data_IF_517007751804
#
_entry.id   IF_517007751804
#
_cell.length_a   1.000
_cell.length_b   1.000
_cell.length_c   1.000
_cell.angle_alpha   90.00
_cell.angle_beta   90.00
_cell.angle_gamma   90.00
#
_symmetry.space_group_name_H-M   'P 1'
#
loop_
_entity.id
_entity.type
_entity.pdbx_description
1 polymer ?
#
# COMPACT_ATOMS: atom_id res chain seq x y z
N UNK A 1 -4.66 7.93 -8.43
CA UNK A 1 -5.56 7.02 -9.40
C UNK A 1 -7.19 7.18 -9.18
N UNK A 2 -7.75 7.56 -10.27
CA UNK A 2 -8.83 8.57 -9.89
C UNK A 2 -9.78 6.98 -10.83
N UNK A 3 -10.10 6.15 -9.95
CA UNK A 3 -11.44 5.24 -10.42
C UNK A 3 -12.68 5.58 -9.84
N UNK A 4 -13.31 5.70 -11.30
CA UNK A 4 -14.79 5.44 -11.03
C UNK A 4 -15.36 4.58 -12.14
N UNK A 5 -16.75 4.65 -11.63
CA UNK A 5 -17.46 3.05 -11.56
C UNK A 5 -17.79 2.90 -13.20
N UNK A 6 -17.06 3.70 -14.27
CA UNK A 6 -17.33 3.31 -15.78
C UNK A 6 -16.37 2.57 -16.18
N UNK A 7 -16.79 1.70 -17.16
CA UNK A 7 -16.10 0.85 -18.10
C UNK A 7 -14.91 1.46 -18.73
N UNK A 8 -14.76 2.21 -18.64
CA UNK A 8 -13.59 3.05 -19.57
C UNK A 8 -12.09 3.64 -18.38
N UNK A 9 -11.77 2.93 -17.84
CA UNK A 9 -10.08 2.83 -16.52
C UNK A 9 -9.41 2.35 -17.26
N UNK A 10 -8.50 3.07 -17.44
CA UNK A 10 -7.18 2.51 -18.29
C UNK A 10 -5.65 2.69 -17.43
N UNK A 11 -4.99 1.61 -17.83
CA UNK A 11 -3.89 1.54 -17.12
C UNK A 11 -2.70 2.09 -17.65
N UNK A 12 -1.67 2.53 -17.48
CA UNK A 12 -0.31 2.56 -18.22
C UNK A 12 0.60 2.02 -17.51
N UNK A 13 0.99 1.76 -18.13
CA UNK A 13 2.56 0.46 -17.50
C UNK A 13 3.74 1.20 -18.30
N UNK A 14 4.84 1.33 -17.80
CA UNK A 14 5.94 1.62 -18.27
C UNK A 14 6.35 3.28 -18.58
N UNK A 15 5.39 3.91 -17.82
CA UNK A 15 5.12 5.41 -17.74
C UNK A 15 6.27 5.83 -16.50
N UNK A 16 6.90 6.72 -16.84
CA UNK A 16 8.14 7.72 -15.98
C UNK A 16 7.53 9.41 -15.26
N UNK A 17 6.74 9.69 -16.78
CA UNK A 17 6.62 11.01 -15.90
C UNK A 17 4.56 11.59 -16.22
N UNK A 18 3.91 11.71 -15.56
CA UNK A 18 2.76 12.15 -15.57
C UNK A 18 2.57 13.14 -16.63
N UNK A 19 3.66 14.04 -17.36
CA UNK A 19 3.40 15.00 -18.08
C UNK A 19 4.46 14.71 -19.26
N UNK A 20 4.28 14.89 -20.30
CA UNK A 20 5.16 15.06 -21.52
C UNK A 20 5.08 13.59 -21.96
N UNK A 21 6.30 13.61 -22.81
CA UNK A 21 6.42 12.13 -23.43
C UNK A 21 6.63 10.86 -22.57
N UNK A 22 6.15 9.90 -22.69
CA UNK A 22 6.31 8.61 -22.33
C UNK A 22 6.75 7.14 -23.63
N UNK A 23 7.95 7.38 -23.96
CA UNK A 23 8.11 6.45 -25.24
C UNK A 23 8.01 4.89 -25.07
N UNK A 24 8.28 4.30 -23.56
CA UNK A 24 7.89 3.12 -23.10
C UNK A 24 6.17 2.66 -22.66
N UNK A 25 5.42 3.88 -22.71
CA UNK A 25 4.06 3.99 -22.16
C UNK A 25 3.49 3.16 -22.96
N UNK A 26 2.70 1.59 -22.41
CA UNK A 26 1.60 1.33 -22.50
C UNK A 26 0.33 1.69 -21.62
N UNK A 27 -0.53 1.37 -22.51
CA UNK A 27 -1.79 2.06 -22.01
C UNK A 27 -3.07 0.61 -22.76
N UNK A 28 -3.55 0.05 -21.49
CA UNK A 28 -4.77 -0.86 -21.35
C UNK A 28 -5.60 -0.80 -20.48
N UNK A 29 -6.56 -1.08 -21.53
CA UNK A 29 -8.63 -0.84 -20.53
C UNK A 29 -8.28 -2.09 -19.34
N UNK A 30 -9.28 -1.50 -18.18
CA UNK A 30 -9.32 -2.92 -17.40
C UNK A 30 -10.73 -3.57 -17.78
N UNK A 31 -10.58 -4.84 -18.18
CA UNK A 31 -11.63 -5.66 -18.14
C UNK A 31 -12.25 -6.10 -16.72
N UNK A 32 -11.94 -5.67 -15.52
CA UNK A 32 -12.49 -6.09 -14.37
C UNK A 32 -11.89 -5.50 -13.41
N UNK A 33 -12.05 -5.83 -12.44
CA UNK A 33 -12.05 -5.17 -11.25
C UNK A 33 -13.12 -5.96 -10.04
N UNK A 34 -11.91 -6.81 -9.37
CA UNK A 34 -12.47 -7.35 -8.01
C UNK A 34 -12.53 -7.22 -6.65
N UNK A 35 -13.07 -6.34 -5.78
CA UNK A 35 -12.20 -5.83 -4.26
C UNK A 35 -12.16 -7.57 -3.71
N UNK A 36 -11.65 -6.68 -2.65
CA UNK A 36 -11.22 -8.01 -1.65
C UNK A 36 -12.94 -8.14 -0.64
N UNK A 37 -13.67 -9.08 -1.10
CA UNK A 37 -14.98 -8.95 -0.65
C UNK A 37 -15.09 -8.51 0.84
N UNK A 38 -13.79 -8.76 2.01
CA UNK A 38 -14.17 -8.21 3.76
C UNK A 38 -13.31 -6.65 3.24
N UNK A 39 -13.61 -6.52 2.20
CA UNK A 39 -12.88 -4.78 2.44
C UNK A 39 -14.01 -4.30 3.58
N UNK A 40 -13.28 -3.23 4.26
CA UNK A 40 -14.01 -2.16 5.26
C UNK A 40 -13.40 -1.28 4.95
N UNK A 41 -14.45 -0.21 4.47
CA UNK A 41 -14.50 1.16 4.75
C UNK A 41 -13.68 2.17 5.54
N UNK A 42 -14.39 1.95 6.82
CA UNK A 42 -14.64 2.08 8.30
C UNK A 42 -12.71 2.12 8.80
N UNK A 43 -12.46 0.92 8.72
CA UNK A 43 -11.26 0.76 9.37
C UNK A 43 -10.01 0.41 8.41
N UNK A 44 -10.27 0.61 7.25
CA UNK A 44 -9.30 0.69 5.89
C UNK A 44 -8.85 -1.01 5.99
N UNK A 45 -9.45 -2.02 6.96
CA UNK A 45 -8.66 -3.50 6.94
C UNK A 45 -9.71 -3.68 5.25
N UNK A 46 -8.64 -4.66 4.86
CA UNK A 46 -8.35 -5.31 3.20
C UNK A 46 -8.80 -4.32 2.53
N UNK A 47 -7.71 -3.35 2.37
CA UNK A 47 -7.87 -2.24 1.27
C UNK A 47 -6.60 -2.91 0.60
N UNK A 48 -6.87 -4.03 -0.37
CA UNK A 48 -6.55 -4.71 -1.41
C UNK A 48 -7.86 -5.36 -2.68
N UNK A 49 -7.74 -5.58 -3.53
CA UNK A 49 -8.24 -5.26 -5.20
C UNK A 49 -7.72 -6.01 -6.08
N UNK A 50 -8.01 -6.41 -7.22
CA UNK A 50 -7.26 -7.17 -8.46
C UNK A 50 -7.63 -6.27 -9.75
N UNK A 51 -6.70 -6.41 -10.06
CA UNK A 51 -7.40 -5.85 -11.71
C UNK A 51 -6.97 -6.78 -12.82
N UNK A 52 -7.92 -7.19 -13.67
CA UNK A 52 -7.93 -7.73 -14.97
C UNK A 52 -7.60 -6.76 -16.26
N UNK A 53 -6.48 -6.69 -17.12
CA UNK A 53 -6.45 -6.01 -18.03
C UNK A 53 -6.92 -6.72 -19.38
N UNK A 54 -7.89 -5.46 -20.27
CA UNK A 54 -8.17 -6.08 -21.04
C UNK A 54 -7.80 -7.46 -22.32
N UNK A 55 -6.25 -7.06 -22.52
CA UNK A 55 -5.44 -7.79 -23.22
C UNK A 55 -4.33 -7.61 -22.29
N UNK A 56 -3.18 -9.15 -22.35
CA UNK A 56 -2.09 -9.14 -21.91
C UNK A 56 -1.34 -7.78 -22.53
N UNK A 57 0.02 -7.51 -21.48
CA UNK A 57 0.84 -6.63 -22.04
C UNK A 57 2.35 -7.29 -22.30
N UNK A 58 3.30 -6.75 -23.40
CA UNK A 58 4.42 -7.74 -23.36
C UNK A 58 5.65 -6.73 -22.35
N UNK A 59 6.07 -7.89 -21.91
CA UNK A 59 7.03 -7.71 -20.96
C UNK A 59 8.30 -6.88 -22.02
N UNK A 60 8.88 -6.01 -21.21
CA UNK A 60 9.86 -5.77 -21.77
C UNK A 60 10.87 -4.20 -20.89
N UNK A 61 12.12 -3.80 -20.87
CA UNK A 61 13.03 -3.37 -19.49
C UNK A 61 12.24 -2.00 -18.96
N UNK A 62 10.79 -1.74 -19.26
CA UNK A 62 10.12 -1.17 -18.74
C UNK A 62 8.83 -1.26 -17.99
N UNK A 63 8.63 -2.73 -18.76
CA UNK A 63 7.24 -3.14 -18.47
C UNK A 63 7.91 -4.53 -17.94
N UNK A 64 7.59 -5.14 -16.80
CA UNK A 64 7.94 -6.37 -16.04
C UNK A 64 7.00 -5.91 -14.66
N UNK A 65 6.52 -7.64 -14.33
CA UNK A 65 6.04 -7.97 -12.98
C UNK A 65 7.14 -8.05 -11.97
N UNK A 66 6.88 -7.75 -10.37
CA UNK A 66 7.28 -7.71 -9.30
C UNK A 66 6.52 -9.22 -8.86
N UNK A 67 7.64 -9.68 -7.99
CA UNK A 67 7.67 -11.21 -7.07
C UNK A 67 6.04 -10.28 -5.83
N UNK A 68 5.37 -11.27 -5.82
CA UNK A 68 4.49 -10.82 -4.69
C UNK A 68 4.83 -12.09 -2.87
N UNK A 69 4.56 -10.77 -2.43
CA UNK A 69 5.47 -11.96 -0.65
C UNK A 69 4.51 -13.10 -0.73
N UNK A 70 5.28 -14.26 -0.42
CA UNK A 70 4.67 -15.33 0.18
C UNK A 70 3.48 -15.43 2.03
N UNK A 71 2.76 -16.12 1.92
CA UNK A 71 2.00 -16.14 2.92
C UNK A 71 3.05 -16.06 3.88
N UNK A 72 4.29 -16.87 4.42
CA UNK A 72 5.26 -17.01 5.54
C UNK A 72 6.29 -16.12 5.41
N UNK A 73 6.26 -14.77 4.44
CA UNK A 73 7.06 -13.97 4.51
C UNK A 73 7.45 -13.13 5.70
N UNK A 74 8.13 -12.68 6.21
CA UNK A 74 8.45 -12.12 7.56
C UNK A 74 9.57 -10.72 7.30
N UNK A 75 8.84 -9.72 7.83
CA UNK A 75 8.98 -8.36 7.21
C UNK A 75 9.19 -7.72 8.92
N UNK A 76 10.42 -8.22 9.27
CA UNK A 76 10.40 -7.49 11.11
C UNK A 76 11.14 -6.04 11.05
N UNK A 77 10.92 -5.12 12.21
CA UNK A 77 11.66 -3.67 12.24
C UNK A 77 12.77 -3.77 11.44
N UNK A 78 12.64 -2.36 10.43
CA UNK A 78 13.99 -2.13 10.41
C UNK A 78 14.33 -2.68 9.01
N UNK A 79 13.74 -3.60 8.59
CA UNK A 79 13.81 -3.83 6.85
C UNK A 79 13.47 -3.01 6.14
N UNK A 80 14.14 -2.94 5.03
CA UNK A 80 14.55 -1.72 3.79
C UNK A 80 13.27 -1.95 2.76
N UNK A 81 11.99 -1.04 2.88
CA UNK A 81 11.48 -0.70 1.74
C UNK A 81 11.70 0.25 0.65
N UNK A 82 11.43 -0.05 -0.35
CA UNK A 82 11.25 1.19 -1.01
C UNK A 82 9.81 1.25 -1.57
N UNK A 83 8.95 2.77 -1.74
CA UNK A 83 7.76 2.83 -1.61
C UNK A 83 8.36 3.95 -3.42
N UNK A 84 7.49 3.88 -4.38
CA UNK A 84 7.79 4.55 -5.32
C UNK A 84 6.19 4.83 -6.10
N UNK A 85 6.09 6.29 -6.38
CA UNK A 85 4.76 6.99 -6.88
C UNK A 85 5.04 8.66 -7.40
N UNK A 86 4.07 9.00 -7.84
CA UNK A 86 3.33 10.55 -8.30
C UNK A 86 2.95 11.29 -7.44
N UNK A 87 2.64 11.13 -6.27
CA UNK A 87 2.10 11.84 -5.08
C UNK A 87 2.48 12.65 -4.47
N UNK A 88 2.58 13.23 -3.77
CA UNK A 88 2.63 14.91 -3.15
C UNK A 88 4.06 14.36 -2.73
N UNK A 89 5.10 15.43 -3.11
CA UNK A 89 6.54 15.77 -2.75
C UNK A 89 7.02 15.63 -0.98
N UNK A 90 5.76 16.67 -0.66
CA UNK A 90 5.48 16.97 0.38
C UNK A 90 4.12 17.22 1.32
N UNK A 91 3.13 16.82 2.30
CA UNK A 91 1.88 17.22 2.63
C UNK A 91 1.39 18.26 2.22
N UNK A 92 0.31 18.29 1.12
CA UNK A 92 -0.47 19.56 0.59
C UNK A 92 1.01 20.35 -0.47
N UNK A 93 1.84 19.76 -1.12
CA UNK A 93 2.88 19.78 -2.50
C UNK A 93 2.53 19.15 -3.16
N UNK A 94 2.06 19.51 -4.70
CA UNK A 94 2.06 18.30 -5.68
C UNK A 94 3.35 18.47 -5.81
N UNK A 95 3.76 17.45 -6.84
CA UNK A 95 4.68 17.13 -7.72
C UNK A 95 5.03 18.06 -8.61
N UNK A 96 6.02 18.66 -8.95
CA UNK A 96 6.12 19.90 -9.65
C UNK A 96 6.64 18.61 -11.33
N UNK A 97 6.40 19.39 -12.29
CA UNK A 97 6.15 19.65 -13.48
C UNK A 97 7.89 18.67 -14.06
N UNK A 98 8.00 17.53 -14.38
CA UNK A 98 6.73 17.22 -15.50
C UNK A 98 6.16 15.66 -14.81
N UNK A 99 6.06 16.13 -13.29
CA UNK A 99 5.53 15.11 -12.70
C UNK A 99 6.68 13.60 -12.70
N UNK A 100 7.89 13.58 -12.28
CA UNK A 100 8.38 12.23 -12.83
C UNK A 100 8.28 11.29 -11.46
N UNK A 101 8.24 10.18 -12.31
CA UNK A 101 7.98 9.04 -10.81
C UNK A 101 9.07 9.28 -9.74
N UNK A 102 8.72 9.58 -8.30
CA UNK A 102 9.56 9.67 -7.32
C UNK A 102 9.66 8.27 -6.85
N UNK A 103 10.77 8.03 -5.87
CA UNK A 103 10.97 6.89 -4.89
C UNK A 103 11.22 7.52 -3.66
N UNK A 104 11.06 6.73 -2.72
CA UNK A 104 11.99 7.10 -1.12
C UNK A 104 11.73 5.25 -0.45
N UNK A 105 13.07 5.36 0.46
CA UNK A 105 13.25 4.24 1.26
C UNK A 105 12.97 4.75 2.82
N UNK A 106 11.95 3.24 3.12
CA UNK A 106 11.26 3.57 4.65
C UNK A 106 11.50 2.30 5.15
N UNK A 107 12.07 2.38 6.53
CA UNK A 107 12.08 1.27 6.76
C UNK A 107 10.92 0.38 7.50
N UNK A 108 10.69 -0.68 7.53
CA UNK A 108 9.35 -1.63 7.73
C UNK A 108 9.44 -1.27 9.53
N UNK A 109 8.09 -1.03 10.67
CA UNK A 109 7.87 -0.55 11.46
C UNK A 109 6.89 -1.60 11.94
N UNK A 110 7.23 -2.50 13.12
CA UNK A 110 6.31 -3.55 13.76
C UNK A 110 5.27 -3.18 14.00
N UNK A 111 4.14 -4.15 13.77
CA UNK A 111 2.86 -4.01 13.74
C UNK A 111 2.52 -3.29 15.24
N UNK A 112 3.19 -4.10 15.85
CA UNK A 112 2.66 -3.64 17.40
C UNK A 112 2.60 -2.12 17.97
N UNK A 113 4.07 -1.80 17.72
CA UNK A 113 4.80 -0.56 17.58
C UNK A 113 3.62 0.69 16.77
N UNK A 114 3.62 0.13 15.60
CA UNK A 114 2.85 0.85 14.57
C UNK A 114 1.19 1.15 15.43
N UNK A 115 0.72 -0.09 15.70
CA UNK A 115 -0.79 0.23 16.58
C UNK A 115 -0.73 0.54 17.62
N UNK A 116 0.29 0.96 18.46
CA UNK A 116 0.41 1.95 19.51
C UNK A 116 0.71 3.72 18.84
N UNK A 117 1.39 3.65 18.26
CA UNK A 117 1.62 4.85 16.92
C UNK A 117 -0.04 5.58 16.88
N UNK A 118 -0.53 4.67 16.23
CA UNK A 118 -2.11 4.93 14.86
C UNK A 118 -3.19 4.76 16.14
N UNK A 119 -3.25 4.67 17.29
CA UNK A 119 -3.80 4.22 18.08
C UNK A 119 -4.15 2.85 18.45
N UNK A 120 -4.18 2.46 19.40
CA UNK A 120 -4.48 0.44 19.68
C UNK A 120 -5.71 0.32 19.19
N UNK A 121 -6.01 -0.46 18.43
CA UNK A 121 -6.91 -1.23 17.68
C UNK A 121 -7.29 -0.57 16.38
N UNK A 122 -6.17 0.18 15.73
CA UNK A 122 -6.58 0.68 14.34
C UNK A 122 -5.76 -0.33 13.26
N UNK A 123 -4.41 -0.70 13.77
CA UNK A 123 -3.28 -1.63 12.77
C UNK A 123 -3.79 -3.16 13.13
N UNK A 124 -4.60 -3.92 12.03
CA UNK A 124 -4.67 -5.22 11.97
C UNK A 124 -3.62 -6.15 11.15
N UNK A 125 -3.25 -7.23 11.64
CA UNK A 125 -2.85 -8.74 11.08
C UNK A 125 -2.23 -8.59 9.49
N UNK A 126 -3.56 -7.85 9.04
CA UNK A 126 -3.85 -7.64 7.31
C UNK A 126 -3.27 -6.46 7.22
N UNK A 127 -1.98 -5.74 7.84
CA UNK A 127 -1.76 -4.53 7.51
C UNK A 127 -0.19 -4.62 7.75
N UNK A 128 0.68 -3.64 7.07
CA UNK A 128 2.29 -3.63 7.50
C UNK A 128 2.64 -2.43 7.56
N UNK A 129 3.71 -1.64 8.42
CA UNK A 129 3.78 -0.23 8.47
C UNK A 129 5.03 0.17 8.07
N UNK A 130 5.44 1.08 7.61
CA UNK A 130 6.40 1.86 7.00
C UNK A 130 6.78 2.71 7.30
N UNK A 131 7.67 3.37 7.82
CA UNK A 131 8.19 4.84 8.18
C UNK A 131 9.48 5.04 8.78
N UNK A 132 9.87 6.34 9.08
CA UNK A 132 11.17 6.85 9.70
C UNK A 132 10.59 7.86 11.29
N UNK A 133 10.38 7.31 12.42
CA UNK A 133 10.01 7.55 13.25
C UNK A 133 10.06 9.61 13.78
N UNK A 134 11.42 9.51 12.99
CA UNK A 134 11.68 11.31 13.06
C UNK A 134 10.99 11.73 12.28
N UNK A 135 10.40 11.61 11.20
CA UNK A 135 9.64 11.59 10.44
C UNK A 135 10.55 12.56 8.90
N UNK A 136 9.92 13.01 7.83
CA UNK A 136 10.77 13.44 6.72
C UNK A 136 10.71 12.38 5.62
N UNK A 137 10.53 11.31 5.76
CA UNK A 137 10.41 10.05 4.47
C UNK A 137 9.05 9.19 4.72
N UNK A 138 8.13 9.32 3.97
CA UNK A 138 6.85 8.63 3.63
C UNK A 138 6.35 8.68 2.18
N UNK A 139 5.57 8.02 1.85
CA UNK A 139 4.12 7.67 1.09
C UNK A 139 3.26 8.76 1.36
N UNK A 140 3.00 9.76 0.21
CA UNK A 140 1.94 11.09 0.63
C UNK A 140 0.80 10.67 -0.41
N UNK A 141 -0.27 12.09 -0.31
CA UNK A 141 -1.47 11.92 -1.15
C UNK A 141 -1.40 11.79 -2.68
N UNK A 142 -1.64 10.75 -3.40
CA UNK A 142 -1.58 10.31 -4.58
C UNK A 142 -0.81 8.58 -5.05
N UNK A 143 -0.20 8.70 -4.06
CA UNK A 143 0.68 7.08 -3.65
C UNK A 143 -0.51 6.66 -3.74
N UNK A 144 -1.74 6.67 -3.02
CA UNK A 144 -2.04 5.27 -2.56
C UNK A 144 -2.52 4.19 -3.70
N UNK A 145 -2.38 2.94 -3.24
CA UNK A 145 -2.58 1.73 -4.06
C UNK A 145 -1.13 1.45 -5.00
N UNK A 146 -0.12 2.30 -4.57
CA UNK A 146 1.05 1.90 -5.05
C UNK A 146 2.12 1.07 -4.14
N UNK A 147 3.03 0.18 -4.62
CA UNK A 147 3.62 -0.82 -4.59
C UNK A 147 4.67 -0.29 -3.50
N UNK A 148 4.71 -0.88 -2.08
CA UNK A 148 5.72 -1.23 -1.40
C UNK A 148 6.41 -2.27 -1.55
N UNK A 149 8.08 -2.38 -1.54
CA UNK A 149 8.71 -3.19 -2.01
C UNK A 149 10.01 -3.61 -1.89
N UNK A 150 10.23 -5.00 -1.05
CA UNK A 150 11.51 -5.07 -0.28
C UNK A 150 12.45 -5.98 -1.33
N UNK A 151 13.81 -5.78 -1.36
CA UNK A 151 14.37 -6.50 -1.97
C UNK A 151 15.16 -7.65 -1.55
N UNK A 152 15.20 -8.61 -2.19
CA UNK A 152 15.96 -10.08 -1.64
C UNK A 152 16.95 -10.62 -1.95
N UNK A 153 18.39 -10.53 -2.10
CA UNK A 153 19.28 -10.60 -3.37
C UNK A 153 18.96 -9.76 -4.23
N UNK A 154 18.70 -10.40 -5.08
CA UNK A 154 18.48 -9.77 -6.61
C UNK A 154 17.32 -9.27 -7.11
N UNK A 155 15.81 -10.33 -6.18
CA UNK A 155 14.58 -10.13 -6.77
C UNK A 155 14.11 -9.18 -5.56
N UNK A 156 13.15 -8.31 -6.26
CA UNK A 156 11.88 -7.54 -5.58
C UNK A 156 10.95 -8.07 -5.48
N UNK A 157 10.47 -7.77 -3.74
CA UNK A 157 9.23 -8.48 -3.57
C UNK A 157 8.01 -7.53 -2.96
N UNK A 158 7.50 -7.55 -3.96
CA UNK A 158 6.07 -6.85 -3.10
C UNK A 158 5.53 -7.26 -1.62
N UNK A 159 5.44 -6.25 -0.90
CA UNK A 159 5.36 -6.43 0.41
C UNK A 159 4.44 -5.77 0.83
N UNK A 160 3.83 -4.64 0.27
CA UNK A 160 2.98 -3.84 0.72
C UNK A 160 2.36 -3.52 -0.67
N UNK A 161 1.22 -2.69 -0.32
CA UNK A 161 0.30 -1.73 -0.60
C UNK A 161 -0.27 -0.08 -0.05
N UNK A 162 0.40 0.94 -0.56
CA UNK A 162 -0.05 2.24 0.09
C UNK A 162 -1.41 2.20 0.45
N UNK A 163 -1.77 2.11 1.71
CA UNK A 163 -3.21 2.67 2.09
C UNK A 163 -3.51 3.50 2.28
N UNK A 164 -3.16 3.96 3.93
CA UNK A 164 -3.57 5.26 4.85
C UNK A 164 -2.24 5.56 5.60
N UNK A 165 -2.46 6.74 6.18
CA UNK A 165 -1.21 7.46 7.35
C UNK A 165 -2.40 8.68 7.80
N UNK A 166 -1.59 9.39 9.17
CA UNK A 166 -2.29 10.48 9.49
C UNK A 166 -1.03 11.83 9.11
N UNK A 167 -1.44 12.35 7.84
CA UNK A 167 -0.83 13.55 7.09
C UNK A 167 0.56 12.51 6.34
N UNK A 168 1.56 12.73 6.05
CA UNK A 168 2.59 12.39 5.27
C UNK A 168 4.15 13.06 6.44
N UNK A 169 4.35 11.68 6.08
CA UNK A 169 5.61 11.95 6.72
C UNK A 169 6.23 12.97 7.99
N UNK A 170 5.03 12.72 9.17
CA UNK A 170 4.99 13.53 10.33
C UNK A 170 5.79 12.46 10.96
N UNK A 171 6.59 13.19 12.69
CA UNK A 171 7.34 12.02 13.17
C UNK A 171 5.93 11.34 14.02
N UNK A 172 6.47 10.54 14.15
CA UNK A 172 5.67 8.92 14.99
C UNK A 172 4.68 8.81 14.14
N UNK A 173 3.98 9.11 13.11
CA UNK A 173 3.01 8.32 12.34
C UNK A 173 3.30 8.13 11.17
N UNK A 174 3.60 6.95 11.17
CA UNK A 174 3.93 5.96 10.34
C UNK A 174 2.98 5.73 9.11
N UNK A 175 3.41 5.29 7.89
CA UNK A 175 2.26 5.31 6.96
C UNK A 175 1.81 3.70 6.74
N UNK A 176 0.67 3.20 6.40
CA UNK A 176 0.15 2.07 7.01
C UNK A 176 -0.03 1.58 5.19
N UNK A 177 0.27 0.11 4.94
CA UNK A 177 -0.06 -0.71 3.88
C UNK A 177 -1.03 -1.54 3.91
N UNK A 178 -0.80 -2.38 2.66
CA UNK A 178 -2.19 -3.68 3.30
C UNK A 178 -0.41 -4.74 2.88
N UNK A 179 -0.57 -6.09 3.60
CA UNK A 179 0.15 -6.54 3.53
C UNK A 179 -0.33 -7.75 3.17
N UNK A 180 0.45 -7.84 1.60
CA UNK A 180 0.44 -8.53 0.74
C UNK A 180 0.42 -9.92 0.77
N UNK A 181 1.47 -10.51 1.71
CA UNK A 181 1.20 -11.98 2.00
C UNK A 181 0.19 -12.31 2.99
N UNK A 182 -0.64 -11.94 3.67
CA UNK A 182 -2.10 -12.37 3.85
C UNK A 182 -2.89 -12.62 2.78
N UNK A 183 -3.00 -12.35 1.66
CA UNK A 183 -3.74 -12.51 0.65
C UNK A 183 -3.63 -13.52 -0.08
N UNK A 184 -2.43 -14.09 -0.10
CA UNK A 184 -1.85 -15.03 -1.09
C UNK A 184 -3.16 -15.87 -1.48
N UNK A 185 -3.82 -16.56 -0.65
CA UNK A 185 -4.63 -17.68 -0.98
C UNK A 185 -5.80 -17.00 -1.18
N UNK A 186 -6.04 -15.57 -1.48
CA UNK A 186 -7.43 -15.26 -1.97
C UNK A 186 -7.11 -14.66 -3.22
N UNK A 187 -6.02 -14.17 -3.47
CA UNK A 187 -4.87 -14.06 -4.90
C UNK A 187 -4.60 -14.92 -6.05
N UNK A 188 -4.49 -16.61 -5.47
CA UNK A 188 -4.27 -17.92 -6.26
C UNK A 188 -6.12 -18.27 -6.45
N UNK A 189 -6.65 -17.76 -5.77
CA UNK A 189 -8.16 -18.42 -5.88
C UNK A 189 -9.06 -17.73 -7.44
N UNK A 190 -8.61 -16.32 -7.76
CA UNK A 190 -8.89 -15.61 -8.73
C UNK A 190 -8.23 -15.98 -10.09
N UNK A 191 -6.97 -16.45 -10.28
CA UNK A 191 -6.15 -16.35 -11.02
C UNK A 191 -5.73 -17.73 -11.35
N UNK A 192 -6.63 -18.24 -12.48
CA UNK A 192 -6.22 -19.89 -12.77
C UNK A 192 -5.16 -20.14 -14.25
N UNK A 193 -4.64 -19.16 -14.70
CA UNK A 193 -3.73 -19.46 -15.78
C UNK A 193 -2.69 -17.96 -15.08
N UNK A 194 -1.28 -18.26 -15.78
CA UNK A 194 -0.55 -17.46 -15.48
C UNK A 194 -0.22 -16.90 -14.07
N UNK A 195 -0.01 -17.88 -12.88
CA UNK A 195 -0.34 -17.45 -11.67
C UNK A 195 0.87 -16.19 -11.33
N UNK A 196 0.66 -15.30 -10.02
CA UNK A 196 1.90 -14.83 -9.78
C UNK A 196 2.98 -15.50 -9.64
N UNK A 197 4.22 -15.22 -9.60
CA UNK A 197 5.58 -15.49 -8.53
C UNK A 197 5.21 -15.25 -7.09
N UNK A 198 4.74 -15.67 -6.32
CA UNK A 198 5.06 -16.16 -4.71
C UNK A 198 6.71 -16.06 -3.89
N UNK A 199 7.20 -15.51 -3.74
CA UNK A 199 8.85 -15.52 -2.90
C UNK A 199 8.52 -15.54 -1.54
N UNK A 200 9.09 -16.04 -0.59
CA UNK A 200 8.79 -16.55 1.10
C UNK A 200 10.42 -15.12 1.15
N UNK A 201 10.29 -13.91 1.42
CA UNK A 201 10.85 -13.21 2.10
C UNK A 201 11.11 -13.46 3.31
N UNK A 202 12.36 -13.68 4.15
CA UNK A 202 13.05 -14.44 4.90
C UNK A 202 13.69 -13.02 6.26
N UNK A 203 13.52 -12.24 7.02
CA UNK A 203 14.31 -11.63 7.90
C UNK A 203 15.21 -12.05 8.77
N UNK A 204 16.59 -12.00 7.93
CA UNK A 204 17.35 -13.18 9.43
C UNK A 204 18.15 -12.48 10.39
N UNK A 205 17.00 -12.04 11.65
CA UNK A 205 17.09 -11.10 12.57
C UNK A 205 16.20 -11.51 13.79
N UNK A 206 16.29 -10.88 14.79
CA UNK A 206 15.31 -11.07 16.28
C UNK A 206 13.84 -9.64 15.78
N UNK A 207 13.44 -10.39 16.26
CA UNK A 207 11.82 -9.81 15.47
C UNK A 207 11.84 -8.79 17.16
N UNK A 208 12.15 -7.62 17.24
CA UNK A 208 12.04 -6.64 17.97
C UNK A 208 11.06 -6.21 18.62
N UNK A 209 9.98 -6.39 17.30
CA UNK A 209 8.42 -6.12 17.80
C UNK A 209 7.71 -7.02 18.46
N UNK A 210 8.30 -8.15 18.82
CA UNK A 210 7.58 -9.21 19.14
C UNK A 210 7.59 -9.40 20.68
N UNK A 211 8.12 -8.63 21.43
CA UNK A 211 8.10 -7.98 23.00
C UNK A 211 7.06 -6.53 22.52
N UNK A 212 7.41 -5.81 21.88
CA UNK A 212 6.68 -4.60 21.95
C UNK A 212 5.36 -4.39 22.80
N UNK A 213 5.43 -3.65 23.50
CA UNK A 213 4.17 -3.22 24.70
C UNK A 213 3.83 -1.72 23.98
N UNK A 214 2.68 -1.30 23.90
CA UNK A 214 2.32 0.57 24.33
C UNK A 214 2.77 1.02 25.30
N UNK A 215 3.39 1.90 24.83
CA UNK A 215 4.16 2.78 26.65
C UNK A 215 2.54 3.04 27.25
N UNK A 216 2.67 2.71 28.29
CA UNK A 216 1.02 3.58 29.19
C UNK A 216 1.18 5.03 29.71
N UNK A 217 0.79 5.74 28.65
CA UNK A 217 0.54 6.98 28.78
C UNK A 217 0.19 7.10 30.41
N UNK A 218 1.00 7.93 31.02
CA UNK A 218 0.50 8.37 32.30
C UNK A 218 -0.80 9.40 32.42
N UNK A 219 -1.58 9.47 31.85
CA UNK A 219 -3.06 10.65 32.09
C UNK A 219 -4.09 9.89 32.53
N UNK A 220 -4.53 10.58 33.13
CA UNK A 220 -5.60 10.13 34.18
C UNK A 220 -7.35 9.92 33.86
N UNK A 221 -7.35 8.76 33.87
CA UNK A 221 -9.05 8.86 33.09
C UNK A 221 -9.45 9.50 33.74
N UNK A 222 -10.21 10.32 32.51
CA UNK A 222 -11.83 10.36 32.63
C UNK A 222 -12.26 9.91 31.23
N UNK A 223 -13.57 9.19 31.37
CA UNK A 223 -14.72 8.45 30.55
C UNK A 223 -15.49 9.99 29.86
N UNK A 224 -16.00 9.78 28.40
CA UNK A 224 -17.26 10.08 28.16
C UNK A 224 -17.49 9.29 26.82
N UNK A 225 -18.95 9.06 26.52
CA UNK A 225 -19.67 8.26 26.06
C UNK A 225 -20.20 8.84 24.56
N UNK A 226 -20.47 7.75 23.54
CA UNK A 226 -20.85 8.01 22.45
C UNK A 226 -22.12 8.75 21.70
N UNK A 227 -21.73 9.56 20.92
CA UNK A 227 -23.20 10.33 20.07
C UNK A 227 -23.04 10.74 18.46
N UNK A 228 -23.70 9.84 17.95
CA UNK A 228 -24.63 10.01 16.63
C UNK A 228 -23.65 10.16 15.32
N UNK A 229 -24.36 9.06 14.68
CA UNK A 229 -23.98 9.53 13.08
C UNK A 229 -24.34 9.86 12.58
N UNK A 230 -23.83 10.51 11.19
CA UNK A 230 -24.86 11.04 10.32
C UNK A 230 -24.57 9.56 8.56
N UNK A 231 -25.16 9.23 8.11
CA UNK A 231 -25.20 8.41 6.60
C UNK A 231 -24.74 9.33 5.56
N UNK A 232 -23.74 8.48 5.08
CA UNK A 232 -23.51 9.48 3.33
C UNK A 232 -22.96 8.18 2.41
N UNK A 233 -23.51 8.03 1.48
CA UNK A 233 -23.75 6.78 0.54
C UNK A 233 -22.73 6.82 -0.77
N UNK A 234 -22.37 5.46 -1.35
CA UNK A 234 -21.96 5.05 -2.38
C UNK A 234 -21.17 5.27 -3.01
N UNK A 235 -20.18 4.33 -3.62
CA UNK A 235 -19.92 3.72 -5.26
C UNK A 235 -18.42 2.87 -5.28
N UNK A 236 -18.45 1.98 -6.03
CA UNK A 236 -17.52 1.04 -6.27
C UNK A 236 -16.42 1.36 -7.14
N UNK A 237 -15.03 1.22 -7.48
CA UNK A 237 -14.60 -0.48 -8.22
C UNK A 237 -13.31 -0.61 -8.27
N UNK A 238 -12.36 -1.10 -7.82
CA UNK A 238 -10.97 -1.99 -7.98
C UNK A 238 -10.16 -2.20 -9.12
N UNK A 239 -8.92 -1.81 -8.48
CA UNK A 239 -7.72 -2.60 -9.34
C UNK A 239 -6.73 -3.16 -8.15
N UNK A 240 -5.53 -3.54 -8.46
CA UNK A 240 -4.72 -3.98 -6.99
C UNK A 240 -3.74 -2.41 -6.90
N UNK A 241 -4.97 -1.63 -6.40
CA UNK A 241 -5.14 -0.52 -5.83
C UNK A 241 -6.38 -0.14 -5.26
N UNK A 242 -6.50 0.32 -4.02
CA UNK A 242 -7.92 0.56 -3.06
C UNK A 242 -7.84 2.28 -2.57
N UNK A 243 -8.83 2.56 -3.03
CA UNK A 243 -9.57 3.78 -2.52
C UNK A 243 -8.91 4.76 -2.46
N UNK A 244 -9.05 6.52 -2.93
CA UNK A 244 -8.37 7.64 -2.44
C UNK A 244 -9.83 8.02 -1.46
N UNK A 245 -9.78 8.36 -0.41
CA UNK A 245 -10.85 8.98 0.42
C UNK A 245 -11.23 10.33 -0.35
N UNK A 246 -12.79 10.40 -0.14
CA UNK A 246 -13.46 11.57 -0.98
C UNK A 246 -13.08 13.16 -0.69
#
# INVERSE_FOLDING_TARGET
LRVGNDCCSLVSLGRQNLQGDNPNEVTRRVSSIILHPNYDSVTSDNDIALLRLSTPVQFTDYIRPVCLAAGDSTFNNGTDSWVTGWGAVQEGVSLPFPETLQEVQVPVLGNRQCNCLNGVGTVTDNMICAGVLAGGKDSCQGDSGGPMVNQQGSIWVQSGVVSFGFGCARPNLPGVYSRVSRYQSWIESLISSDKPGFVQFTFNGLDADSSYTCPVSQFPYSSLSPSLLPQCSFCDNVRVTVSEDG
#
